data_IF_081575031602
#
_entry.id   IF_081575031602
#
_cell.length_a   1.000
_cell.length_b   1.000
_cell.length_c   1.000
_cell.angle_alpha   90.00
_cell.angle_beta   90.00
_cell.angle_gamma   90.00
#
_symmetry.space_group_name_H-M   'P 1'
#
loop_
_entity.id
_entity.type
_entity.pdbx_description
1 polymer ?
#
# COMPACT_ATOMS: atom_id res chain seq x y z
N UNK A 1 49.79 9.50 36.21
CA UNK A 1 48.21 9.56 35.80
C UNK A 1 48.09 10.51 34.52
N UNK A 2 48.46 11.78 34.41
CA UNK A 2 48.19 12.53 33.15
C UNK A 2 48.14 11.30 31.79
N UNK A 3 49.27 10.79 31.59
CA UNK A 3 49.71 10.42 30.25
C UNK A 3 48.84 8.97 30.15
N UNK A 4 47.93 8.41 31.32
CA UNK A 4 46.91 7.36 31.02
C UNK A 4 46.21 7.86 30.78
N UNK A 5 45.08 9.36 30.68
CA UNK A 5 44.30 9.77 30.55
C UNK A 5 44.28 10.40 28.59
N UNK A 6 45.40 10.97 28.28
CA UNK A 6 46.04 10.90 27.19
C UNK A 6 45.61 9.83 25.94
N UNK A 7 46.19 8.77 26.53
CA UNK A 7 45.95 7.44 25.72
C UNK A 7 44.77 7.21 25.49
N UNK A 8 44.25 7.10 27.15
CA UNK A 8 42.42 6.74 27.07
C UNK A 8 41.29 7.88 25.99
N UNK A 9 41.51 9.33 25.97
CA UNK A 9 41.09 10.53 24.72
C UNK A 9 41.76 10.31 23.51
N UNK A 10 42.67 9.58 22.92
CA UNK A 10 43.19 9.13 22.18
C UNK A 10 43.09 8.02 21.22
N UNK A 11 42.53 7.34 21.85
CA UNK A 11 41.78 5.48 21.89
C UNK A 11 40.17 6.06 21.29
N UNK A 12 39.75 6.54 22.42
CA UNK A 12 38.10 7.19 22.20
C UNK A 12 38.41 8.19 20.86
N UNK A 13 38.89 9.13 20.82
CA UNK A 13 38.69 10.00 19.85
C UNK A 13 39.36 9.21 18.38
N UNK A 14 40.22 8.65 18.08
CA UNK A 14 40.64 7.36 16.80
C UNK A 14 39.29 6.47 16.55
N UNK A 15 38.42 6.38 17.58
CA UNK A 15 37.50 4.98 17.34
C UNK A 15 35.98 6.07 17.03
N UNK A 16 36.30 7.07 17.86
CA UNK A 16 35.17 8.31 17.09
C UNK A 16 35.21 8.56 15.45
N UNK A 17 36.43 8.97 14.90
CA UNK A 17 36.68 9.30 13.24
C UNK A 17 36.26 7.79 13.03
N UNK A 18 36.68 6.82 13.40
CA UNK A 18 36.38 5.85 12.20
C UNK A 18 35.16 5.12 12.01
N UNK A 19 34.50 5.64 13.35
CA UNK A 19 32.97 5.59 13.45
C UNK A 19 32.01 6.73 11.70
N UNK A 20 32.56 8.00 11.94
CA UNK A 20 32.02 8.91 11.56
C UNK A 20 32.73 8.90 10.05
N UNK A 21 33.84 8.28 9.37
CA UNK A 21 34.31 7.52 8.03
C UNK A 21 33.35 6.57 7.40
N UNK A 22 32.12 5.58 8.49
CA UNK A 22 31.22 4.70 7.70
C UNK A 22 30.37 5.28 6.70
N UNK A 23 30.27 4.44 5.64
CA UNK A 23 30.10 5.62 4.21
C UNK A 23 28.29 5.42 4.74
N UNK A 24 27.42 6.61 4.05
CA UNK A 24 26.11 6.53 4.05
C UNK A 24 25.55 4.95 3.18
N UNK A 25 26.50 4.57 1.89
CA UNK A 25 25.90 3.52 1.30
C UNK A 25 26.14 2.55 1.50
N UNK A 26 27.16 2.29 2.32
CA UNK A 26 27.19 0.63 3.76
C UNK A 26 25.75 1.26 4.56
N UNK A 27 25.18 1.99 5.31
CA UNK A 27 24.24 2.06 5.89
C UNK A 27 23.13 1.66 4.98
N UNK A 28 23.07 2.29 3.80
CA UNK A 28 21.89 2.27 2.98
C UNK A 28 22.00 0.09 2.58
N UNK A 29 23.27 -0.21 2.29
CA UNK A 29 23.48 -1.34 2.22
C UNK A 29 22.38 -2.35 3.30
N UNK A 30 23.27 -1.87 4.00
CA UNK A 30 22.50 -2.97 5.38
C UNK A 30 21.06 -2.58 5.56
N UNK A 31 20.97 -1.99 5.43
CA UNK A 31 18.87 -0.99 5.28
C UNK A 31 18.18 -1.99 4.57
N UNK A 32 18.65 -2.39 3.04
CA UNK A 32 18.48 -2.93 1.84
C UNK A 32 18.19 -4.10 2.29
N UNK A 33 19.38 -4.97 2.95
CA UNK A 33 19.90 -6.25 3.40
C UNK A 33 19.00 -6.80 4.54
N UNK A 34 18.63 -6.09 5.53
CA UNK A 34 17.65 -6.41 6.51
C UNK A 34 15.74 -6.26 6.34
N UNK A 35 15.82 -5.57 5.01
CA UNK A 35 14.49 -5.87 4.55
C UNK A 35 14.29 -6.81 3.77
N UNK A 36 14.86 -7.09 2.45
CA UNK A 36 14.67 -7.74 1.93
C UNK A 36 15.11 -8.99 2.23
N UNK A 37 15.84 -9.49 3.44
CA UNK A 37 16.16 -10.70 3.85
C UNK A 37 16.82 -11.65 2.63
N UNK A 38 17.51 -10.67 1.33
CA UNK A 38 18.28 -11.52 0.64
C UNK A 38 19.09 -10.62 -0.10
N UNK A 39 20.54 -10.98 -0.27
CA UNK A 39 21.99 -10.28 -0.40
C UNK A 39 21.53 -9.98 -2.26
N UNK A 40 20.74 -10.85 -2.98
CA UNK A 40 19.94 -10.94 -4.16
C UNK A 40 18.84 -10.15 -4.56
N UNK A 41 18.10 -9.70 -3.36
CA UNK A 41 17.10 -8.77 -3.88
C UNK A 41 17.43 -7.88 -3.54
N UNK A 42 18.29 -7.44 -2.29
CA UNK A 42 18.89 -5.73 -1.97
C UNK A 42 20.00 -5.36 -3.16
N UNK A 43 20.63 -6.65 -3.75
CA UNK A 43 21.54 -6.04 -5.09
C UNK A 43 20.78 -5.55 -5.84
N UNK A 44 19.61 -6.32 -6.54
CA UNK A 44 18.99 -5.78 -7.64
C UNK A 44 18.13 -4.09 -6.85
N UNK A 45 17.78 -3.50 -5.63
CA UNK A 45 16.87 -2.95 -5.17
C UNK A 45 17.66 -1.63 -5.29
N UNK A 46 18.93 -1.72 -5.41
CA UNK A 46 19.97 -0.49 -4.91
C UNK A 46 21.09 -0.60 -6.14
N UNK A 47 20.36 -1.60 -7.43
CA UNK A 47 21.27 -1.40 -8.81
C UNK A 47 22.63 -1.47 -8.44
N UNK A 48 23.10 -2.52 -7.63
CA UNK A 48 24.47 -3.46 -7.74
C UNK A 48 24.33 -4.60 -7.59
N UNK A 49 25.96 -4.73 -7.70
CA UNK A 49 26.10 -6.43 -7.70
C UNK A 49 25.72 -7.33 -6.44
N UNK A 50 25.39 -8.49 -6.28
CA UNK A 50 25.22 -9.03 -4.99
C UNK A 50 26.94 -9.30 -4.46
N UNK A 51 27.73 -9.04 -4.73
CA UNK A 51 29.40 -9.00 -4.61
C UNK A 51 29.63 -7.84 -3.69
N UNK A 52 29.35 -6.97 -4.43
CA UNK A 52 29.51 -5.15 -4.03
C UNK A 52 28.60 -5.43 -3.08
N UNK A 53 27.47 -5.62 -2.97
CA UNK A 53 26.52 -5.85 -2.04
C UNK A 53 27.49 -6.44 -0.30
N UNK A 54 27.60 -7.46 -0.60
CA UNK A 54 28.20 -7.96 0.17
C UNK A 54 29.79 -7.75 0.73
N UNK A 55 30.82 -6.87 0.20
CA UNK A 55 31.30 -6.09 0.43
C UNK A 55 31.33 -4.88 0.99
N UNK A 56 30.45 -4.37 1.01
CA UNK A 56 29.83 -3.16 1.35
C UNK A 56 29.38 -3.04 2.97
N UNK A 57 28.77 -4.54 3.00
CA UNK A 57 28.15 -5.58 4.82
C UNK A 57 29.52 -5.87 4.98
N UNK A 58 30.25 -6.39 4.53
CA UNK A 58 31.31 -7.34 5.55
C UNK A 58 32.57 -5.64 5.47
N UNK A 59 32.76 -4.80 5.07
CA UNK A 59 33.54 -3.80 5.48
C UNK A 59 32.77 -3.01 7.03
N UNK A 60 31.55 -2.99 6.75
CA UNK A 60 30.56 -2.07 7.63
C UNK A 60 30.69 -3.21 9.17
N UNK A 61 30.76 -4.61 9.31
CA UNK A 61 31.06 -5.34 9.81
C UNK A 61 32.26 -5.35 10.57
N UNK A 62 33.17 -5.15 9.72
CA UNK A 62 34.70 -5.06 10.37
C UNK A 62 34.94 -4.32 10.89
N UNK A 63 34.55 -3.07 10.94
CA UNK A 63 34.40 -1.24 11.04
C UNK A 63 33.54 -1.23 12.57
N UNK A 64 32.87 -1.88 12.79
CA UNK A 64 31.39 -1.80 13.94
C UNK A 64 32.17 -2.74 14.85
N UNK A 65 32.79 -3.79 13.91
CA UNK A 65 33.28 -4.97 14.93
C UNK A 65 32.79 -5.89 15.73
N UNK A 66 31.40 -6.34 15.08
CA UNK A 66 30.34 -7.46 14.82
C UNK A 66 29.53 -7.87 13.84
N UNK A 67 28.91 -8.96 13.89
CA UNK A 67 28.44 -9.34 12.83
C UNK A 67 26.82 -8.91 12.73
N UNK A 68 26.46 -8.37 11.90
CA UNK A 68 24.88 -8.29 11.76
C UNK A 68 24.08 -8.52 10.67
N UNK A 69 24.73 -9.59 10.36
CA UNK A 69 23.81 -10.59 9.65
C UNK A 69 24.04 -12.02 10.22
N UNK A 70 23.23 -13.04 10.42
CA UNK A 70 23.29 -14.50 9.90
C UNK A 70 22.62 -15.45 9.17
N UNK A 71 23.96 -15.84 8.29
CA UNK A 71 23.09 -16.84 7.26
C UNK A 71 22.54 -18.35 7.73
N UNK A 72 21.42 -18.59 7.20
CA UNK A 72 21.41 -19.78 6.94
C UNK A 72 20.55 -20.17 6.14
N UNK A 73 19.93 -21.74 6.13
CA UNK A 73 18.79 -22.29 5.35
C UNK A 73 17.69 -21.41 4.96
N UNK A 74 17.09 -20.19 5.79
CA UNK A 74 15.95 -19.90 5.75
C UNK A 74 15.86 -18.46 5.19
N UNK A 75 17.90 -18.27 4.63
CA UNK A 75 17.84 -16.96 4.21
C UNK A 75 19.06 -16.30 4.99
N UNK A 76 18.47 -14.84 4.92
CA UNK A 76 19.58 -14.02 5.49
C UNK A 76 18.52 -13.11 6.66
N UNK A 77 19.33 -13.50 8.16
CA UNK A 77 18.48 -12.87 9.13
C UNK A 77 19.58 -12.13 10.05
N UNK A 78 18.86 -10.89 10.48
CA UNK A 78 19.83 -10.43 11.59
C UNK A 78 20.04 -10.43 12.77
N UNK A 79 21.90 -10.37 13.33
CA UNK A 79 21.95 -10.81 14.47
C UNK A 79 21.72 -9.97 15.77
N UNK A 80 21.42 -10.31 16.85
CA UNK A 80 21.00 -9.37 18.01
C UNK A 80 21.48 -7.98 17.65
N UNK A 81 22.76 -7.58 17.50
CA UNK A 81 23.26 -6.73 17.34
C UNK A 81 22.76 -5.72 15.81
N UNK A 82 22.32 -6.31 14.75
CA UNK A 82 21.76 -6.24 13.31
C UNK A 82 20.43 -5.60 13.71
N UNK A 83 19.60 -5.71 15.08
CA UNK A 83 18.63 -5.85 15.28
C UNK A 83 18.57 -4.48 15.94
N UNK A 84 19.29 -4.43 16.81
CA UNK A 84 19.63 -2.94 17.48
C UNK A 84 20.11 -1.73 16.67
N UNK A 85 20.92 -2.31 15.46
CA UNK A 85 21.76 -1.14 14.42
C UNK A 85 20.39 -0.90 14.08
N UNK A 86 19.39 -1.65 13.61
CA UNK A 86 18.39 -1.41 12.67
C UNK A 86 17.71 -0.38 13.15
N UNK A 87 17.33 0.46 13.98
CA UNK A 87 16.27 1.26 14.64
C UNK A 87 17.16 2.59 14.49
N UNK A 88 18.39 2.69 14.71
CA UNK A 88 19.28 3.61 14.55
C UNK A 88 19.20 4.39 13.18
N UNK A 89 19.53 3.35 11.79
CA UNK A 89 19.95 3.83 10.86
C UNK A 89 19.19 3.63 10.06
N UNK A 90 17.82 3.58 10.75
CA UNK A 90 15.95 3.96 9.91
C UNK A 90 15.98 5.47 10.20
N UNK A 91 16.39 5.48 11.32
CA UNK A 91 16.05 7.13 12.09
C UNK A 91 17.29 7.60 11.15
N UNK A 92 18.67 7.37 10.81
CA UNK A 92 19.26 8.10 10.43
C UNK A 92 19.01 8.51 9.00
N UNK A 93 18.57 7.32 8.31
CA UNK A 93 17.98 7.65 6.84
C UNK A 93 16.88 8.52 6.78
N UNK A 94 15.35 8.48 7.92
CA UNK A 94 14.32 9.13 7.79
C UNK A 94 15.08 10.57 8.25
N UNK A 95 15.83 10.86 8.40
CA UNK A 95 16.83 12.28 9.06
C UNK A 95 17.15 12.71 7.32
N UNK A 96 17.59 12.20 6.83
CA UNK A 96 18.41 12.23 5.47
C UNK A 96 17.14 12.78 4.38
N UNK A 97 16.03 12.28 4.52
CA UNK A 97 14.64 12.48 3.87
C UNK A 97 14.28 13.59 4.43
N UNK A 98 14.37 13.96 5.51
CA UNK A 98 13.73 15.53 6.10
C UNK A 98 14.60 16.62 5.80
N UNK A 99 15.85 16.07 5.28
CA UNK A 99 16.68 17.27 4.68
C UNK A 99 16.22 17.88 3.34
N UNK A 100 16.16 16.88 2.28
CA UNK A 100 15.29 16.69 0.84
C UNK A 100 14.12 17.58 0.79
N UNK A 101 12.91 16.58 1.92
CA UNK A 101 11.93 17.28 1.99
C UNK A 101 11.85 18.63 2.31
N UNK A 102 13.06 19.38 3.07
CA UNK A 102 12.79 20.56 3.67
C UNK A 102 13.60 21.42 2.29
N UNK A 103 14.73 21.00 1.58
CA UNK A 103 15.01 21.50 0.22
C UNK A 103 14.14 21.83 -0.86
N UNK A 104 13.14 20.93 -0.92
CA UNK A 104 12.20 20.72 -1.96
C UNK A 104 10.71 21.98 -1.20
N UNK A 105 10.65 22.42 -0.06
CA UNK A 105 9.92 23.34 0.36
C UNK A 105 9.89 24.69 -0.04
N UNK A 106 11.11 24.93 -1.23
CA UNK A 106 11.17 26.34 -1.85
C UNK A 106 10.15 27.18 -2.41
N UNK A 107 9.23 26.63 -2.75
CA UNK A 107 7.59 26.42 -3.59
C UNK A 107 6.42 27.09 -2.52
N UNK A 108 6.82 28.21 -2.05
CA UNK A 108 5.17 28.44 -1.00
C UNK A 108 4.24 28.42 -1.75
N UNK A 109 3.54 27.71 -2.81
CA UNK A 109 2.53 28.05 -3.64
C UNK A 109 1.63 26.96 -3.76
N UNK A 110 0.54 27.45 -4.46
CA UNK A 110 -0.80 26.52 -4.88
C UNK A 110 -0.33 25.61 -6.65
N UNK A 111 1.04 25.63 -6.83
CA UNK A 111 1.01 25.26 -7.80
C UNK A 111 2.42 23.79 -7.71
N UNK A 112 2.43 22.91 -8.65
CA UNK A 112 3.51 21.83 -8.52
C UNK A 112 2.82 20.58 -8.05
N UNK A 113 3.69 19.68 -7.71
CA UNK A 113 3.52 17.74 -7.98
C UNK A 113 3.13 17.76 -6.37
N UNK A 114 2.13 16.58 -6.38
CA UNK A 114 2.09 16.01 -5.21
C UNK A 114 1.66 14.61 -5.33
N UNK A 115 2.96 13.73 -4.94
CA UNK A 115 2.44 12.43 -4.77
C UNK A 115 1.49 12.07 -4.18
N UNK A 116 0.58 10.98 -4.25
CA UNK A 116 -0.28 10.26 -3.36
C UNK A 116 -0.24 9.23 -3.60
N UNK A 117 0.13 7.89 -3.42
CA UNK A 117 0.09 6.96 -2.89
C UNK A 117 -0.98 6.26 -2.13
N UNK A 118 -1.69 5.11 -3.31
CA UNK A 118 -3.31 4.23 -2.95
C UNK A 118 -3.34 2.88 -3.14
N UNK A 119 -3.46 2.00 -2.78
CA UNK A 119 -3.89 0.99 -3.29
C UNK A 119 -4.73 1.06 -4.34
N UNK A 120 -4.63 -0.37 -5.32
CA UNK A 120 -5.27 0.01 -6.47
C UNK A 120 -6.58 0.31 -6.88
N UNK A 121 -7.48 -0.17 -5.76
CA UNK A 121 -9.11 -0.48 -6.04
C UNK A 121 -9.27 0.80 -5.55
N UNK A 122 -9.04 1.73 -4.38
CA UNK A 122 -9.50 2.95 -4.31
C UNK A 122 -9.16 3.87 -4.77
N UNK A 123 -7.90 3.80 -5.24
CA UNK A 123 -7.08 4.55 -6.32
C UNK A 123 -7.59 5.09 -7.56
N UNK A 124 -8.09 3.60 -8.65
CA UNK A 124 -8.82 3.29 -9.77
C UNK A 124 -10.12 3.61 -9.98
N UNK A 125 -11.18 3.00 -9.02
CA UNK A 125 -13.09 3.46 -8.95
C UNK A 125 -13.07 4.46 -8.05
N UNK A 126 -12.11 5.29 -7.12
CA UNK A 126 -12.71 6.29 -6.47
C UNK A 126 -12.22 7.34 -6.68
N UNK A 127 -10.79 7.71 -6.46
CA UNK A 127 -9.71 8.87 -7.02
C UNK A 127 -9.82 9.55 -7.88
N UNK A 128 -9.47 7.99 -9.02
CA UNK A 128 -9.08 9.07 -10.46
C UNK A 128 -9.96 9.46 -11.13
N UNK A 129 -11.80 9.18 -11.10
CA UNK A 129 -12.62 9.70 -11.53
C UNK A 129 -12.68 10.93 -11.20
N UNK A 130 -12.76 11.26 -9.81
CA UNK A 130 -13.28 12.42 -8.61
C UNK A 130 -11.78 13.52 -9.38
N UNK A 131 -10.36 12.77 -9.47
CA UNK A 131 -9.59 13.88 -9.79
C UNK A 131 -9.38 14.39 -11.06
N UNK A 132 -10.48 14.22 -12.19
CA UNK A 132 -10.74 15.04 -13.39
C UNK A 132 -11.43 16.42 -12.82
N UNK A 133 -12.64 16.14 -12.24
CA UNK A 133 -12.70 17.42 -11.42
C UNK A 133 -11.99 18.19 -10.42
N UNK A 134 -11.20 17.88 -10.00
CA UNK A 134 -10.00 18.07 -9.25
C UNK A 134 -9.66 19.02 -9.98
N UNK A 135 -8.78 18.56 -11.04
CA UNK A 135 -8.02 19.56 -12.17
C UNK A 135 -8.68 20.36 -12.76
N UNK A 136 -9.86 20.31 -13.06
CA UNK A 136 -10.37 21.47 -13.58
C UNK A 136 -10.76 23.02 -12.78
N UNK A 137 -10.26 22.55 -11.32
CA UNK A 137 -10.36 23.61 -10.67
C UNK A 137 -8.86 24.12 -10.00
N UNK A 138 -8.29 22.89 -10.07
CA UNK A 138 -6.55 23.17 -9.28
C UNK A 138 -5.52 23.15 -10.24
N UNK A 139 -6.10 23.31 -11.90
CA UNK A 139 -4.85 23.01 -12.77
C UNK A 139 -3.35 22.90 -12.38
N UNK A 140 -2.79 24.37 -11.85
CA UNK A 140 -1.63 24.00 -11.34
C UNK A 140 -0.71 23.18 -10.12
N UNK A 141 -1.94 22.53 -9.69
CA UNK A 141 -1.61 21.19 -9.04
C UNK A 141 -1.47 19.67 -9.89
N UNK A 142 -0.20 19.66 -9.89
CA UNK A 142 -0.30 18.09 -10.64
C UNK A 142 -0.48 17.11 -9.28
N UNK A 143 -1.08 15.85 -9.64
CA UNK A 143 -1.39 15.25 -8.28
C UNK A 143 -0.84 13.86 -9.52
N UNK A 144 0.01 13.06 -8.82
CA UNK A 144 0.76 12.03 -9.27
C UNK A 144 0.48 10.80 -8.22
N UNK A 145 -0.06 9.67 -9.08
CA UNK A 145 -1.11 9.05 -8.34
C UNK A 145 -0.56 8.11 -8.64
N UNK A 146 -0.45 7.57 -7.37
CA UNK A 146 0.41 5.48 -7.37
C UNK A 146 -0.48 4.95 -6.94
N UNK A 147 -0.82 4.02 -7.77
CA UNK A 147 -1.94 2.47 -7.52
C UNK A 147 -1.09 1.38 -7.48
N UNK A 148 -0.71 0.82 -6.07
CA UNK A 148 0.16 -0.30 -6.08
C UNK A 148 -0.92 -1.07 -4.96
N UNK A 149 -0.71 -2.48 -4.76
CA UNK A 149 -0.82 -3.30 -3.59
C UNK A 149 -0.20 -2.95 -2.86
N UNK A 150 1.21 -2.53 -2.87
CA UNK A 150 1.73 -2.29 -1.86
C UNK A 150 1.53 -1.40 -1.17
N UNK A 151 2.01 -1.15 0.14
CA UNK A 151 1.82 0.57 1.28
C UNK A 151 2.86 1.15 0.87
N UNK A 152 2.94 2.46 0.17
CA UNK A 152 4.08 3.57 -0.09
C UNK A 152 4.78 4.04 1.74
N UNK A 153 5.84 4.60 2.21
CA UNK A 153 6.27 4.62 2.59
C UNK A 153 6.36 5.98 2.76
N UNK A 154 5.29 6.96 3.69
CA UNK A 154 5.51 8.32 3.32
C UNK A 154 6.85 8.86 3.98
N UNK A 155 7.07 8.32 5.26
CA UNK A 155 8.63 8.83 6.07
C UNK A 155 9.75 9.15 5.16
N UNK A 156 9.54 8.12 4.37
CA UNK A 156 10.75 7.72 2.92
C UNK A 156 10.84 8.17 2.12
N UNK A 157 9.39 9.30 1.77
CA UNK A 157 9.39 10.05 0.76
C UNK A 157 9.15 9.11 -0.68
N UNK A 158 8.54 8.19 -0.34
CA UNK A 158 7.82 7.06 -1.86
C UNK A 158 6.79 7.99 -1.83
N UNK A 159 5.91 8.60 -1.05
CA UNK A 159 4.76 9.52 -1.40
C UNK A 159 4.97 10.93 -0.47
N UNK A 160 4.10 11.74 -0.68
CA UNK A 160 3.85 13.00 -0.17
C UNK A 160 2.87 12.73 1.00
N UNK A 161 1.33 11.63 0.33
CA UNK A 161 0.43 11.53 0.80
C UNK A 161 0.50 10.25 0.73
N UNK A 162 -0.49 9.26 1.32
CA UNK A 162 -0.83 8.04 0.94
C UNK A 162 -2.20 7.63 1.90
N UNK A 163 -3.09 6.80 1.27
CA UNK A 163 -4.13 6.54 1.56
C UNK A 163 -4.12 4.77 1.97
N UNK A 164 -3.84 4.44 3.08
CA UNK A 164 -3.58 2.86 3.64
C UNK A 164 -4.56 2.17 4.34
N UNK A 165 -4.16 0.65 4.25
CA UNK A 165 -5.54 0.09 5.08
C UNK A 165 -4.73 -0.31 6.41
N UNK A 166 -3.52 0.10 7.14
CA UNK A 166 -3.47 0.18 8.22
C UNK A 166 -2.84 1.82 8.65
N UNK A 167 -3.27 1.90 9.95
CA UNK A 167 -2.26 2.96 10.37
C UNK A 167 -1.18 2.70 10.69
N UNK A 168 0.06 3.52 10.23
CA UNK A 168 1.05 3.51 10.46
C UNK A 168 1.70 4.22 11.74
N UNK A 169 2.79 3.67 12.44
CA UNK A 169 3.32 3.84 13.80
C UNK A 169 4.19 5.17 14.18
N UNK A 170 4.48 5.64 12.72
CA UNK A 170 5.76 6.64 13.16
C UNK A 170 4.93 7.95 13.37
N UNK A 171 5.78 8.50 14.66
CA UNK A 171 5.20 9.37 15.31
C UNK A 171 5.46 10.91 14.52
N UNK A 172 6.46 10.69 13.59
CA UNK A 172 5.94 12.15 12.25
C UNK A 172 4.92 12.17 12.09
N UNK A 173 4.33 11.26 11.34
CA UNK A 173 3.27 11.10 10.36
C UNK A 173 2.29 11.72 11.15
N UNK A 174 1.30 12.16 10.18
CA UNK A 174 -0.41 12.60 10.84
C UNK A 174 -1.15 11.36 10.04
N UNK A 175 -1.78 10.78 10.71
CA UNK A 175 -2.51 9.52 10.61
C UNK A 175 -4.14 9.64 10.69
N UNK A 176 -5.24 10.28 10.34
CA UNK A 176 -6.33 10.69 10.16
C UNK A 176 -7.45 9.62 9.60
N UNK A 177 -8.42 8.72 9.92
CA UNK A 177 -9.19 7.97 9.67
C UNK A 177 -10.13 8.41 8.49
N UNK A 178 -10.36 8.09 7.55
CA UNK A 178 -11.12 8.55 6.44
C UNK A 178 -12.27 7.87 6.33
N UNK A 179 -12.27 6.36 7.10
CA UNK A 179 -13.60 5.53 6.56
C UNK A 179 -13.87 4.93 6.37
N UNK A 180 -14.38 3.68 6.33
CA UNK A 180 -14.62 2.14 6.20
C UNK A 180 -14.90 1.81 5.32
N UNK A 181 -14.00 0.66 4.53
CA UNK A 181 -14.46 0.35 2.81
C UNK A 181 -15.25 -1.28 3.38
N UNK A 182 -16.10 -1.25 3.34
CA UNK A 182 -17.13 -2.75 3.18
C UNK A 182 -16.91 -3.70 1.88
N UNK A 183 -16.21 -4.69 1.54
CA UNK A 183 -15.94 -5.60 1.05
C UNK A 183 -17.44 -6.90 0.87
N UNK A 184 -17.70 -6.88 -0.41
CA UNK A 184 -18.62 -8.07 -0.43
C UNK A 184 -18.72 -8.97 -1.51
N UNK A 185 -19.14 -10.23 -1.80
CA UNK A 185 -19.14 -10.97 -2.72
C UNK A 185 -20.33 -10.53 -3.81
N UNK A 186 -19.70 -10.67 -4.88
CA UNK A 186 -20.00 -10.36 -6.55
C UNK A 186 -20.07 -11.31 -7.65
N UNK A 187 -21.39 -11.62 -8.21
CA UNK A 187 -20.92 -12.26 -9.63
C UNK A 187 -21.68 -11.25 -10.67
N UNK A 188 -21.27 -11.59 -11.94
CA UNK A 188 -22.55 -11.09 -13.04
C UNK A 188 -23.87 -12.08 -13.30
N UNK A 189 -24.07 -11.33 -13.97
CA UNK A 189 -25.77 -11.78 -14.40
C UNK A 189 -25.28 -12.94 -15.11
N UNK A 190 -24.71 -12.85 -16.16
CA UNK A 190 -23.81 -14.01 -16.93
C UNK A 190 -24.00 -15.25 -16.11
N UNK A 191 -22.83 -14.64 -14.83
CA UNK A 191 -22.53 -16.29 -14.05
C UNK A 191 -24.01 -16.58 -13.56
N UNK A 192 -24.71 -15.56 -13.04
CA UNK A 192 -26.02 -16.39 -12.22
C UNK A 192 -26.28 -17.48 -13.19
N UNK A 193 -26.82 -16.26 -14.45
CA UNK A 193 -27.37 -17.51 -15.55
C UNK A 193 -26.98 -19.07 -15.97
N UNK A 194 -25.82 -18.67 -15.76
CA UNK A 194 -25.09 -20.70 -16.16
C UNK A 194 -25.11 -21.30 -15.15
N UNK A 195 -24.44 -20.80 -13.73
CA UNK A 195 -23.90 -21.59 -12.55
C UNK A 195 -24.87 -21.30 -11.45
N UNK A 196 -25.85 -20.46 -11.48
CA UNK A 196 -26.23 -19.95 -10.28
C UNK A 196 -25.58 -19.12 -9.42
N UNK A 197 -25.93 -19.03 -8.13
CA UNK A 197 -25.57 -18.24 -7.16
C UNK A 197 -25.35 -18.97 -5.66
N UNK A 198 -24.00 -19.09 -5.03
CA UNK A 198 -24.20 -19.57 -3.87
C UNK A 198 -25.07 -18.72 -2.72
N UNK A 199 -25.83 -19.71 -1.76
CA UNK A 199 -26.52 -19.37 -0.63
C UNK A 199 -26.22 -18.93 0.30
N UNK A 200 -25.60 -20.23 0.82
CA UNK A 200 -24.30 -20.03 1.51
C UNK A 200 -23.01 -20.27 1.22
N UNK A 201 -22.25 -20.06 2.67
CA UNK A 201 -20.60 -19.82 2.12
C UNK A 201 -20.08 -21.57 2.19
N UNK A 202 -20.73 -22.77 2.21
CA UNK A 202 -20.80 -23.66 2.32
C UNK A 202 -21.09 -24.79 0.47
N UNK A 203 -21.87 -23.62 -0.03
CA UNK A 203 -21.99 -23.92 -1.72
C UNK A 203 -20.51 -22.92 -2.58
N UNK A 204 -19.72 -21.89 -2.01
CA UNK A 204 -18.57 -21.16 -2.71
C UNK A 204 -17.75 -22.80 -3.08
N UNK A 205 -17.72 -23.94 -2.51
CA UNK A 205 -16.93 -24.85 -2.99
C UNK A 205 -17.52 -25.69 -4.25
N UNK A 206 -18.76 -25.33 -4.86
CA UNK A 206 -19.09 -25.33 -5.77
C UNK A 206 -19.10 -24.54 -7.09
N UNK A 207 -18.59 -23.12 -6.55
CA UNK A 207 -18.02 -22.19 -7.24
C UNK A 207 -16.73 -21.94 -7.84
N UNK A 208 -16.83 -20.86 -8.71
CA UNK A 208 -15.12 -20.67 -9.12
C UNK A 208 -15.39 -18.90 -8.36
N UNK A 209 -14.05 -19.40 -7.29
CA UNK A 209 -13.49 -17.63 -7.04
C UNK A 209 -12.22 -16.76 -7.68
N UNK A 210 -12.87 -15.62 -8.41
CA UNK A 210 -11.43 -14.58 -8.13
C UNK A 210 -11.08 -14.00 -7.25
N UNK A 211 -9.65 -14.20 -6.82
CA UNK A 211 -9.10 -13.95 -5.87
C UNK A 211 -8.15 -12.97 -5.49
N UNK A 212 -8.42 -12.00 -4.94
CA UNK A 212 -7.06 -10.91 -5.28
C UNK A 212 -6.21 -11.15 -4.82
N UNK A 213 -4.81 -11.33 -5.14
CA UNK A 213 -3.85 -11.39 -4.46
C UNK A 213 -3.30 -10.10 -3.86
N UNK A 214 -3.19 -9.72 -2.70
CA UNK A 214 -2.61 -8.76 -1.65
C UNK A 214 -1.45 -9.32 -0.76
N UNK A 215 -0.37 -8.57 -0.23
CA UNK A 215 0.62 -8.76 0.77
C UNK A 215 -0.24 -8.90 2.09
N UNK A 216 -1.59 -8.36 2.05
CA UNK A 216 -2.18 -8.24 3.17
C UNK A 216 -2.96 -9.74 3.97
N UNK A 217 -2.78 -10.13 3.04
CA UNK A 217 -4.20 -11.48 2.60
C UNK A 217 -3.46 -12.18 2.31
N UNK A 218 -3.16 -13.40 3.12
CA UNK A 218 -2.39 -14.88 3.02
C UNK A 218 -3.51 -15.73 2.52
N UNK A 219 -3.43 -17.02 1.79
CA UNK A 219 -4.44 -17.74 1.38
C UNK A 219 -5.15 -18.31 2.46
N UNK A 220 -4.06 -19.01 3.49
CA UNK A 220 -4.30 -19.89 4.69
C UNK A 220 -5.98 -19.03 5.63
N UNK A 221 -5.33 -17.50 5.33
CA UNK A 221 -6.76 -16.45 6.40
C UNK A 221 -7.78 -16.24 4.97
N UNK A 222 -7.60 -16.29 4.15
CA UNK A 222 -8.54 -15.88 2.92
C UNK A 222 -9.88 -17.88 2.78
N UNK A 223 -8.93 -18.48 2.94
CA UNK A 223 -9.49 -19.74 3.27
C UNK A 223 -10.82 -20.21 4.27
N UNK A 224 -9.94 -19.57 5.56
CA UNK A 224 -10.47 -19.28 6.68
C UNK A 224 -12.04 -18.87 6.99
N UNK A 225 -11.41 -17.23 6.50
CA UNK A 225 -12.85 -16.40 6.18
C UNK A 225 -14.14 -17.08 5.26
N UNK A 226 -13.37 -17.95 4.34
CA UNK A 226 -14.57 -18.69 3.87
C UNK A 226 -14.99 -19.85 4.54
N UNK A 227 -14.27 -20.10 5.18
CA UNK A 227 -15.01 -21.48 5.73
C UNK A 227 -14.49 -22.54 4.90
N UNK A 228 -13.34 -22.49 4.20
CA UNK A 228 -12.99 -23.67 3.35
C UNK A 228 -11.42 -24.17 4.09
N UNK A 229 -11.29 -25.95 3.92
CA UNK A 229 -10.32 -25.88 4.28
C UNK A 229 -8.95 -25.94 3.39
N UNK A 230 -9.03 -25.66 2.14
CA UNK A 230 -8.15 -25.35 1.52
C UNK A 230 -8.77 -24.15 -0.21
N UNK A 231 -8.27 -23.01 -1.05
CA UNK A 231 -8.15 -22.69 -2.08
C UNK A 231 -8.44 -23.75 -3.16
N UNK A 232 -7.42 -24.88 -3.30
CA UNK A 232 -7.46 -25.68 -4.30
C UNK A 232 -8.65 -26.10 -5.04
N UNK A 233 -8.68 -25.93 -6.23
CA UNK A 233 -9.87 -26.69 -6.99
C UNK A 233 -10.93 -25.43 -6.71
N UNK A 234 -11.33 -24.78 -6.01
CA UNK A 234 -12.41 -23.46 -5.92
C UNK A 234 -11.74 -22.42 -6.86
N UNK A 235 -10.61 -21.71 -6.09
CA UNK A 235 -9.49 -20.55 -7.11
C UNK A 235 -9.90 -20.75 -8.15
N UNK A 236 -10.11 -20.48 -9.15
CA UNK A 236 -10.07 -20.16 -11.02
C UNK A 236 -9.44 -19.44 -11.34
N UNK A 237 -9.47 -18.18 -10.59
CA UNK A 237 -8.43 -16.92 -11.21
C UNK A 237 -7.71 -16.15 -9.84
N UNK A 238 -6.18 -16.35 -10.09
CA UNK A 238 -5.73 -15.11 -9.09
C UNK A 238 -4.94 -14.05 -9.53
N UNK A 239 -5.00 -12.86 -9.37
CA UNK A 239 -4.19 -11.42 -9.79
C UNK A 239 -4.18 -10.63 -8.54
N UNK A 240 -3.13 -9.73 -8.53
CA UNK A 240 -2.70 -9.08 -8.16
C UNK A 240 -3.81 -7.25 -8.72
N UNK A 241 -3.85 -7.50 -9.16
CA UNK A 241 -5.30 -6.39 -10.09
C UNK A 241 -6.73 -6.14 -9.87
N UNK A 242 -6.87 -5.32 -8.85
CA UNK A 242 -8.31 -4.97 -8.45
C UNK A 242 -8.98 -4.60 -9.73
N UNK A 243 -8.40 -4.17 -10.95
CA UNK A 243 -9.35 -3.69 -12.23
C UNK A 243 -9.15 -5.51 -12.75
N UNK A 244 -8.83 -6.44 -12.96
CA UNK A 244 -8.21 -7.20 -13.03
C UNK A 244 -9.72 -8.08 -12.63
N UNK A 245 -9.39 -8.24 -11.40
CA UNK A 245 -10.24 -9.30 -10.35
C UNK A 245 -12.19 -8.68 -10.83
N UNK A 246 -12.41 -6.91 -11.11
CA UNK A 246 -13.84 -6.58 -11.37
C UNK A 246 -13.99 -7.26 -13.04
N UNK A 247 -13.03 -7.17 -14.01
CA UNK A 247 -12.79 -7.38 -15.00
C UNK A 247 -13.39 -9.34 -15.64
N UNK A 248 -12.45 -9.81 -14.76
CA UNK A 248 -13.04 -11.45 -14.64
C UNK A 248 -14.23 -11.50 -14.09
N UNK A 249 -14.52 -11.47 -13.07
CA UNK A 249 -16.06 -11.51 -12.22
C UNK A 249 -17.35 -10.77 -12.98
N UNK A 250 -16.86 -9.50 -14.06
CA UNK A 250 -17.79 -8.84 -15.14
C UNK A 250 -18.27 -10.26 -16.46
N UNK A 251 -17.18 -10.90 -16.66
CA UNK A 251 -16.79 -12.26 -17.77
C UNK A 251 -17.45 -13.38 -17.29
N UNK A 252 -18.09 -13.07 -16.09
CA UNK A 252 -18.85 -14.33 -15.33
C UNK A 252 -17.58 -15.65 -15.08
N UNK A 253 -16.41 -15.19 -14.78
CA UNK A 253 -15.15 -15.95 -14.11
C UNK A 253 -15.77 -16.60 -13.00
N UNK A 254 -16.17 -15.57 -12.21
CA UNK A 254 -16.48 -16.72 -10.84
C UNK A 254 -17.35 -15.37 -9.97
N UNK A 255 -17.25 -16.29 -8.77
CA UNK A 255 -17.38 -15.02 -7.20
C UNK A 255 -16.28 -14.72 -6.70
N UNK A 256 -16.27 -12.83 -6.99
CA UNK A 256 -15.55 -11.71 -6.54
C UNK A 256 -15.89 -11.14 -5.87
N UNK A 257 -14.59 -10.81 -4.67
CA UNK A 257 -14.98 -9.51 -3.33
C UNK A 257 -14.48 -8.54 -3.46
N UNK A 258 -15.55 -7.54 -3.60
CA UNK A 258 -15.21 -6.59 -4.35
C UNK A 258 -15.71 -5.35 -3.01
N UNK A 259 -15.81 -4.42 -3.38
CA UNK A 259 -16.15 -2.96 -2.84
C UNK A 259 -17.43 -2.90 -2.89
N UNK A 260 -18.12 -2.82 -1.59
CA UNK A 260 -19.85 -2.52 -1.57
C UNK A 260 -20.41 -1.68 -2.62
N UNK A 261 -19.73 -0.75 -2.74
CA UNK A 261 -20.07 0.22 -3.37
C UNK A 261 -19.80 0.30 -5.16
N UNK A 262 -19.79 -1.05 -5.64
CA UNK A 262 -19.20 -1.12 -7.23
C UNK A 262 -20.64 -1.47 -8.01
N UNK A 263 -21.40 -1.63 -7.66
CA UNK A 263 -22.58 -2.01 -8.20
C UNK A 263 -23.35 -0.15 -8.22
N UNK A 264 -23.59 0.66 -6.51
CA UNK A 264 -24.08 1.95 -6.51
C UNK A 264 -22.85 2.86 -7.54
N UNK A 265 -21.70 2.92 -8.03
CA UNK A 265 -21.03 3.06 -9.22
C UNK A 265 -21.43 2.67 -10.21
N UNK A 266 -22.40 1.86 -10.75
CA UNK A 266 -22.85 1.35 -12.25
C UNK A 266 -22.11 0.51 -12.54
N UNK A 267 -21.53 -0.41 -12.03
CA UNK A 267 -21.00 -1.96 -12.49
C UNK A 267 -22.24 -2.77 -12.54
N UNK A 268 -22.38 -3.18 -13.48
CA UNK A 268 -23.08 -4.28 -13.90
C UNK A 268 -23.16 -5.78 -13.10
N UNK A 269 -23.28 -5.98 -11.58
CA UNK A 269 -22.98 -7.03 -11.14
C UNK A 269 -24.20 -7.28 -10.08
N UNK A 270 -24.35 -8.58 -9.56
CA UNK A 270 -25.22 -8.73 -8.29
C UNK A 270 -24.43 -9.15 -7.46
N UNK A 271 -25.18 -8.58 -6.49
CA UNK A 271 -24.69 -9.10 -5.45
C UNK A 271 -25.24 -10.36 -4.50
N UNK A 272 -24.15 -11.02 -3.98
CA UNK A 272 -24.18 -12.34 -3.28
C UNK A 272 -24.27 -12.54 -1.88
N UNK A 273 -25.90 -13.15 -1.28
CA UNK A 273 -26.07 -12.96 0.24
C UNK A 273 -25.78 -14.37 0.60
N UNK A 274 -24.26 -14.36 1.80
CA UNK A 274 -23.54 -15.84 1.89
C UNK A 274 -23.84 -15.64 3.13
N UNK A 275 -24.32 -14.73 4.23
CA UNK A 275 -23.91 -13.62 4.96
C UNK A 275 -22.34 -13.46 5.61
N UNK A 276 -21.81 -13.11 4.72
CA UNK A 276 -20.16 -13.06 4.64
C UNK A 276 -20.09 -11.41 4.02
N UNK A 277 -19.34 -10.55 5.33
CA UNK A 277 -18.60 -9.34 4.83
C UNK A 277 -17.53 -8.82 5.10
N UNK A 278 -16.63 -8.49 4.98
CA UNK A 278 -15.18 -8.00 5.18
C UNK A 278 -15.06 -6.24 5.45
N UNK A 279 -14.57 -5.68 6.05
CA UNK A 279 -13.98 -4.45 5.94
C UNK A 279 -12.65 -4.39 6.01
N UNK A 280 -12.11 -3.09 5.26
CA UNK A 280 -11.11 -2.16 5.56
C UNK A 280 -10.92 -0.60 6.02
N UNK A 281 -10.38 -0.22 7.13
CA UNK A 281 -10.24 0.69 7.69
C UNK A 281 -9.84 1.45 6.28
N UNK A 282 -9.58 2.97 5.98
CA UNK A 282 -9.36 3.68 5.35
C UNK A 282 -8.31 4.74 6.00
N UNK A 283 -7.02 4.78 6.03
CA UNK A 283 -6.42 5.92 6.53
C UNK A 283 -5.34 7.32 5.61
N UNK A 284 -5.66 8.13 5.91
CA UNK A 284 -4.60 9.50 5.23
C UNK A 284 -3.30 9.31 6.57
N UNK A 285 -2.44 9.13 5.88
CA UNK A 285 -1.35 9.68 5.67
C UNK A 285 -0.25 10.48 5.63
N UNK A 286 0.47 11.44 6.16
CA UNK A 286 1.35 12.43 5.45
C UNK A 286 2.18 13.16 6.60
N UNK A 287 3.33 13.32 6.27
CA UNK A 287 4.00 14.20 7.15
C UNK A 287 3.34 15.40 7.56
N UNK A 288 3.88 15.64 9.35
CA UNK A 288 3.47 16.52 9.61
C UNK A 288 4.10 18.32 9.18
N UNK A 289 4.71 18.05 8.18
CA UNK A 289 5.04 19.26 7.77
C UNK A 289 4.62 19.91 6.17
N UNK A 290 3.52 18.91 5.41
CA UNK A 290 2.76 19.24 4.59
C UNK A 290 2.20 20.14 5.24
N UNK A 291 1.44 20.23 6.50
CA UNK A 291 0.68 20.78 6.69
C UNK A 291 0.68 22.52 6.23
N UNK A 292 1.83 22.75 5.97
CA UNK A 292 2.69 24.17 5.97
C UNK A 292 2.91 24.69 4.59
N UNK A 293 2.49 23.37 3.46
CA UNK A 293 2.25 23.73 2.36
C UNK A 293 0.75 23.44 1.24
N UNK A 294 0.64 24.52 0.47
CA UNK A 294 -0.95 25.15 0.31
C UNK A 294 -1.00 24.01 -0.44
N UNK A 295 -0.49 23.67 -1.42
CA UNK A 295 -0.76 22.55 -2.87
C UNK A 295 -0.99 21.41 -1.86
N UNK A 296 0.24 21.03 -1.20
CA UNK A 296 -0.31 19.70 -0.84
C UNK A 296 -1.51 19.32 0.33
N UNK A 297 -1.81 20.89 1.59
CA UNK A 297 -3.08 21.57 2.24
C UNK A 297 -4.08 20.89 1.37
N UNK A 298 -4.19 21.47 -0.36
CA UNK A 298 -5.67 21.61 -1.31
C UNK A 298 -6.07 19.80 -1.75
N UNK A 299 -4.92 19.01 -1.62
CA UNK A 299 -4.97 18.23 -1.87
C UNK A 299 -5.75 16.58 -0.92
N UNK A 300 -4.92 17.36 0.55
CA UNK A 300 -5.69 16.53 1.56
C UNK A 300 -6.71 17.24 2.18
N UNK A 301 -7.30 18.24 1.76
CA UNK A 301 -8.72 18.15 1.97
C UNK A 301 -9.44 18.22 0.99
N UNK A 302 -9.46 18.15 -0.03
CA UNK A 302 -9.73 17.59 -1.24
C UNK A 302 -10.10 15.92 -0.92
N UNK A 303 -9.38 15.12 -0.45
CA UNK A 303 -9.07 13.68 -0.21
C UNK A 303 -10.06 13.20 1.12
N UNK A 304 -10.00 14.26 2.09
CA UNK A 304 -11.03 14.27 2.84
C UNK A 304 -12.43 14.48 2.48
N UNK A 305 -12.39 15.23 1.65
CA UNK A 305 -13.81 15.95 1.60
C UNK A 305 -14.40 14.24 0.47
N UNK A 306 -13.64 13.58 -0.72
CA UNK A 306 -14.55 12.28 -1.13
C UNK A 306 -14.28 11.60 -0.50
N UNK A 307 -13.96 11.19 0.62
CA UNK A 307 -14.06 9.74 1.43
C UNK A 307 -14.73 9.94 2.64
N UNK A 308 -15.48 11.30 2.87
CA UNK A 308 -16.55 11.63 4.05
C UNK A 308 -17.57 10.45 3.93
N UNK A 309 -17.84 10.07 4.86
CA UNK A 309 -18.42 9.42 5.15
C UNK A 309 -20.32 9.70 5.17
N UNK A 310 -20.35 11.02 5.80
CA UNK A 310 -21.52 11.62 5.35
C UNK A 310 -22.26 11.91 3.89
N UNK A 311 -21.05 12.30 3.00
CA UNK A 311 -21.32 12.49 2.22
C UNK A 311 -21.85 11.12 1.08
N UNK A 312 -20.92 10.03 1.37
CA UNK A 312 -20.39 8.82 0.89
C UNK A 312 -20.94 7.90 1.83
N UNK A 313 -22.14 7.41 1.96
CA UNK A 313 -22.12 6.72 2.55
C UNK A 313 -21.84 5.11 2.93
N UNK A 314 -21.12 4.56 1.81
CA UNK A 314 -20.54 3.58 1.26
C UNK A 314 -19.04 3.51 2.32
N UNK A 315 -18.49 4.78 2.52
CA UNK A 315 -17.49 4.76 3.87
C UNK A 315 -17.91 4.65 5.51
N UNK A 316 -19.33 4.94 5.35
CA UNK A 316 -19.58 4.74 7.22
C UNK A 316 -19.02 3.26 7.87
N UNK A 317 -18.82 3.65 9.07
CA UNK A 317 -18.42 2.29 9.85
C UNK A 317 -19.44 1.21 10.05
N UNK A 318 -20.81 1.63 9.61
CA UNK A 318 -21.93 0.68 9.85
C UNK A 318 -21.90 0.27 8.27
N UNK A 319 -22.48 -1.47 7.95
CA UNK A 319 -22.41 -2.17 6.73
C UNK A 319 -24.06 -1.69 6.13
N UNK A 320 -23.64 -1.39 5.25
CA UNK A 320 -24.77 -0.85 3.95
C UNK A 320 -25.00 -1.62 3.12
N UNK A 321 -25.74 -2.55 2.83
CA UNK A 321 -26.12 -3.63 1.69
C UNK A 321 -25.94 -2.65 0.42
N UNK A 322 -25.31 -3.59 -0.70
CA UNK A 322 -25.10 -3.31 -1.95
C UNK A 322 -26.32 -2.81 -2.64
N UNK A 323 -26.90 -3.04 -2.40
CA UNK A 323 -28.42 -2.81 -3.41
C UNK A 323 -29.03 -1.70 -2.41
N UNK A 324 -28.53 -0.92 -1.22
CA UNK A 324 -29.44 -0.37 -0.67
C UNK A 324 -28.31 1.19 -0.76
N UNK A 325 -26.95 1.17 -0.98
CA UNK A 325 -26.35 1.91 -1.56
C UNK A 325 -26.47 2.45 -2.69
N UNK A 326 -27.16 1.57 -3.76
CA UNK A 326 -27.87 2.56 -5.21
C UNK A 326 -28.53 3.85 -4.50
N UNK A 327 -29.51 3.73 -4.18
CA UNK A 327 -30.41 5.05 -3.88
C UNK A 327 -29.85 5.62 -3.08
N UNK A 328 -28.83 5.75 -2.43
CA UNK A 328 -28.26 6.59 -0.95
C UNK A 328 -27.08 7.26 -2.09
N UNK A 329 -26.51 7.13 -2.70
CA UNK A 329 -25.08 7.12 -3.76
C UNK A 329 -25.77 7.86 -4.91
N UNK A 330 -27.37 8.02 -5.33
CA UNK A 330 -27.48 8.45 -6.67
C UNK A 330 -27.37 10.04 -6.67
N UNK A 331 -25.91 10.36 -6.93
CA UNK A 331 -25.27 11.40 -8.24
C UNK A 331 -25.43 10.91 -9.90
N UNK A 332 -24.75 11.70 -10.21
CA UNK A 332 -24.79 11.54 -11.82
C UNK A 332 -23.55 9.99 -12.09
N UNK A 333 -24.46 9.28 -12.23
CA UNK A 333 -23.80 7.67 -12.06
C UNK A 333 -22.39 7.84 -12.99
N UNK A 334 -21.03 7.74 -12.58
CA UNK A 334 -20.10 7.62 -13.52
C UNK A 334 -19.83 6.28 -14.08
N UNK A 335 -20.42 6.62 -15.22
CA UNK A 335 -20.47 5.28 -16.14
C UNK A 335 -18.51 5.24 -15.92
N UNK A 336 -17.72 4.29 -15.20
CA UNK A 336 -16.35 3.72 -15.13
C UNK A 336 -16.61 2.85 -16.70
N UNK A 337 -16.13 3.36 -17.74
CA UNK A 337 -16.30 2.77 -19.02
C UNK A 337 -15.18 1.94 -19.28
N UNK A 338 -15.28 0.83 -18.68
CA UNK A 338 -15.00 -0.10 -19.03
C UNK A 338 -16.00 -1.11 -19.46
N UNK A 339 -17.19 -0.67 -19.42
CA UNK A 339 -17.97 -1.88 -20.10
C UNK A 339 -18.51 -1.26 -21.24
N UNK A 340 -17.64 -0.31 -21.99
CA UNK A 340 -17.27 -0.01 -23.86
C UNK A 340 -17.12 -1.10 -24.77
N UNK A 341 -16.37 -1.49 -24.26
CA UNK A 341 -15.70 -2.85 -25.26
C UNK A 341 -16.54 -4.00 -25.33
N UNK A 342 -18.30 -3.80 -25.80
CA UNK A 342 -18.93 -4.83 -26.74
C UNK A 342 -18.00 -5.42 -27.45
N UNK A 343 -17.74 -6.76 -27.19
CA UNK A 343 -17.13 -7.42 -28.45
C UNK A 343 -18.02 -7.62 -29.47
N UNK A 344 -18.03 -6.96 -30.69
CA UNK A 344 -18.61 -7.08 -32.03
C UNK A 344 -17.65 -8.57 -32.43
N UNK A 345 -17.99 -9.19 -31.77
CA UNK A 345 -17.32 -10.97 -32.65
C UNK A 345 -18.33 -10.50 -33.22
N UNK A 346 -17.48 -11.41 -34.64
CA UNK A 346 -18.12 -11.75 -36.01
C UNK A 346 -19.41 -12.88 -35.60
N UNK A 347 -20.24 -12.57 -36.63
CA UNK A 347 -21.45 -13.86 -36.57
C UNK A 347 -21.11 -15.25 -36.82
#
# INVERSE_FOLDING_TARGET
>A
MQQLLHRGAAITQHRTDEILDASWDDLKSFLACARQKSFRNAADLLGVTSTTLMRRIDRLEERIGCKLFLRDQSGLTLSEDGMAMLADVSAMERHAFNVFRRASKSSNGTSGTVRVAVTEGPGNFWILPRLIDFQKTYRMITVDLHCAMEQADVARLEADIAIQLEPPTNPDLIVAKLGRMHIYPFVSEGYQKLYGIPATLAELKNHRIVKQNAPQVDDTAYARILGLTSLEGVVGIKTNSSIGVLYAVERAAGVGFLPSAVIAMGVPLVAVDMGVSHHADLWLTYHKEFRNSDRHKIVIDWLKKIFDPKTYPCFRDEFIHPNDLIPLMAGPRQNFGLGGYAATGPA
#
